data_IF_603778056825
#
_entry.id   IF_603778056825
#
_cell.length_a   1.000
_cell.length_b   1.000
_cell.length_c   1.000
_cell.angle_alpha   90.00
_cell.angle_beta   90.00
_cell.angle_gamma   90.00
#
_symmetry.space_group_name_H-M   'P 1'
#
loop_
_entity.id
_entity.type
_entity.pdbx_description
1 polymer ?
#
# COMPACT_ATOMS: atom_id res chain seq x y z
N UNK A 1 -21.51 8.49 -5.88
CA UNK A 1 -21.60 8.53 -7.43
C UNK A 1 -20.50 7.56 -7.52
N UNK A 2 -20.81 6.63 -8.56
CA UNK A 2 -19.60 5.22 -8.89
C UNK A 2 -18.30 6.29 -9.82
N UNK A 3 -17.05 6.46 -9.19
CA UNK A 3 -16.19 7.11 -9.79
C UNK A 3 -16.52 5.97 -10.86
N UNK A 4 -16.16 6.58 -11.90
CA UNK A 4 -15.63 5.52 -13.85
C UNK A 4 -14.67 5.07 -13.33
N UNK A 5 -14.56 3.76 -14.06
CA UNK A 5 -13.42 2.92 -14.05
C UNK A 5 -12.26 3.71 -14.79
N UNK A 6 -12.69 4.50 -15.73
CA UNK A 6 -11.07 5.70 -15.78
C UNK A 6 -10.73 6.23 -14.97
N UNK A 7 -11.23 6.62 -14.32
CA UNK A 7 -10.87 7.94 -13.11
C UNK A 7 -9.69 7.23 -11.72
N UNK A 8 -10.65 5.29 -11.81
CA UNK A 8 -9.59 4.69 -11.12
C UNK A 8 -7.92 3.86 -11.80
N UNK A 9 -8.08 4.09 -13.12
CA UNK A 9 -7.23 4.13 -14.04
C UNK A 9 -6.28 4.87 -13.83
N UNK A 10 -6.62 6.37 -13.99
CA UNK A 10 -5.79 7.57 -14.47
C UNK A 10 -5.27 7.57 -12.82
N UNK A 11 -5.81 7.10 -11.76
CA UNK A 11 -5.48 7.43 -9.97
C UNK A 11 -4.11 6.47 -10.30
N UNK A 12 -4.20 5.49 -10.51
CA UNK A 12 -3.12 4.39 -10.21
C UNK A 12 -2.23 4.51 -11.30
N UNK A 13 -2.06 4.82 -12.79
CA UNK A 13 -0.92 5.39 -13.01
C UNK A 13 -0.57 6.67 -12.77
N UNK A 14 -0.75 7.62 -11.97
CA UNK A 14 -0.27 8.65 -10.95
C UNK A 14 0.03 8.21 -10.21
N UNK A 15 -0.66 7.07 -9.65
CA UNK A 15 0.23 6.51 -8.54
C UNK A 15 1.25 5.66 -8.58
N UNK A 16 1.59 4.88 -9.62
CA UNK A 16 2.87 4.11 -9.97
C UNK A 16 3.93 4.85 -10.36
N UNK A 17 3.89 6.03 -11.21
CA UNK A 17 5.03 7.17 -11.45
C UNK A 17 5.56 8.11 -10.13
N UNK A 18 4.14 8.23 -9.17
CA UNK A 18 4.76 8.54 -8.08
C UNK A 18 5.73 7.31 -7.24
N UNK A 19 5.55 6.18 -7.49
CA UNK A 19 6.42 4.54 -6.28
C UNK A 19 7.34 4.63 -7.23
N UNK A 20 7.45 4.73 -8.68
CA UNK A 20 8.89 4.47 -9.22
C UNK A 20 9.88 5.46 -9.53
N UNK A 21 9.20 6.94 -9.23
CA UNK A 21 10.03 8.18 -9.78
C UNK A 21 11.08 8.09 -8.66
N UNK A 22 12.22 8.67 -9.40
CA UNK A 22 13.36 8.61 -8.39
C UNK A 22 13.30 10.62 -7.97
N UNK A 23 12.60 11.12 -8.08
CA UNK A 23 12.50 12.44 -7.86
C UNK A 23 10.85 12.73 -7.97
N UNK A 24 10.45 13.53 -6.51
CA UNK A 24 9.13 14.13 -6.75
C UNK A 24 9.41 15.67 -6.63
N UNK A 25 8.40 16.06 -7.58
CA UNK A 25 8.13 17.49 -8.01
C UNK A 25 7.02 17.37 -6.44
N UNK A 26 6.91 18.80 -5.72
CA UNK A 26 6.26 19.23 -4.73
C UNK A 26 5.51 20.69 -5.04
N UNK A 27 4.08 20.68 -5.58
CA UNK A 27 3.33 22.23 -5.67
C UNK A 27 3.33 22.80 -4.79
N UNK A 28 3.35 23.18 -3.90
CA UNK A 28 2.91 24.24 -2.69
C UNK A 28 2.27 25.28 -3.50
N UNK A 29 0.77 25.19 -2.63
CA UNK A 29 -0.01 26.66 -2.90
C UNK A 29 0.72 28.19 -2.88
N UNK A 30 0.61 28.81 -3.81
CA UNK A 30 1.51 30.03 -4.12
C UNK A 30 2.82 29.61 -3.79
N UNK A 31 3.42 28.99 -4.11
CA UNK A 31 4.91 28.67 -3.86
C UNK A 31 5.85 28.20 -5.55
N UNK A 32 6.57 28.58 -6.17
CA UNK A 32 7.27 27.99 -6.61
C UNK A 32 7.70 26.43 -6.49
N UNK A 33 7.29 25.56 -7.65
CA UNK A 33 7.80 24.19 -7.15
C UNK A 33 9.18 23.71 -6.80
N UNK A 34 8.89 22.77 -5.86
CA UNK A 34 10.33 22.45 -5.43
C UNK A 34 10.98 20.97 -5.82
N UNK A 35 11.68 20.47 -6.48
CA UNK A 35 12.00 19.42 -6.83
C UNK A 35 12.98 18.10 -5.44
N UNK A 36 12.66 17.69 -4.53
CA UNK A 36 13.28 16.23 -3.83
C UNK A 36 13.57 15.21 -4.52
N UNK A 37 14.25 14.48 -3.94
CA UNK A 37 14.29 12.58 -3.69
C UNK A 37 13.34 12.08 -3.24
N UNK A 38 12.71 11.03 -3.85
CA UNK A 38 11.76 10.28 -3.56
C UNK A 38 12.03 9.63 -2.51
N UNK A 39 11.14 9.56 -1.51
CA UNK A 39 11.46 8.75 -0.76
C UNK A 39 10.15 7.98 -0.15
N UNK A 40 9.24 7.87 -1.14
CA UNK A 40 7.72 7.51 -0.32
C UNK A 40 7.54 6.32 -0.59
N UNK A 41 7.14 5.63 0.40
CA UNK A 41 6.29 4.27 0.88
C UNK A 41 4.92 4.62 0.87
N UNK A 42 4.23 3.77 -0.10
CA UNK A 42 2.96 3.87 0.12
C UNK A 42 1.68 2.71 0.89
N UNK A 43 1.19 2.72 1.54
CA UNK A 43 0.12 1.27 2.54
C UNK A 43 -1.29 2.16 1.17
N UNK A 44 -1.96 0.98 1.03
CA UNK A 44 -3.61 1.45 0.20
C UNK A 44 -3.84 0.47 1.12
N UNK A 45 -5.27 1.01 1.60
CA UNK A 45 -6.73 0.29 2.55
C UNK A 45 -7.44 0.31 1.65
N UNK A 46 -8.21 -0.25 0.91
CA UNK A 46 -9.09 -0.29 0.44
C UNK A 46 -10.23 -1.46 0.76
N UNK A 47 -11.56 -1.53 0.55
CA UNK A 47 -12.53 -2.79 0.46
C UNK A 47 -12.99 -3.01 -0.65
N UNK A 48 -12.78 -2.15 -1.83
CA UNK A 48 -12.92 -2.36 -2.74
C UNK A 48 -11.46 -2.90 -3.91
N UNK A 49 -11.78 -3.43 -4.92
CA UNK A 49 -10.52 -4.03 -5.88
C UNK A 49 -10.32 -2.80 -6.74
N UNK A 50 -10.20 -1.43 -6.30
CA UNK A 50 -9.73 -0.05 -6.80
C UNK A 50 -8.65 0.16 -7.41
N UNK A 51 -7.23 -0.55 -7.73
CA UNK A 51 -6.45 -0.64 -8.33
C UNK A 51 -6.31 -1.87 -9.12
N UNK A 52 -6.46 -1.45 -10.92
CA UNK A 52 -6.37 -2.36 -11.42
C UNK A 52 -4.21 -2.85 -11.64
N UNK A 53 -4.34 -4.17 -11.17
CA UNK A 53 -2.67 -3.98 -10.92
C UNK A 53 -2.75 -5.31 -12.77
N UNK A 54 -1.40 -4.67 -13.24
CA UNK A 54 -0.84 -5.75 -14.31
C UNK A 54 -0.11 -6.81 -14.07
N UNK A 55 -0.12 -8.00 -14.33
CA UNK A 55 0.14 -9.66 -14.45
C UNK A 55 1.83 -9.48 -14.04
N UNK A 56 2.57 -8.12 -15.11
CA UNK A 56 4.01 -8.17 -14.91
C UNK A 56 4.93 -6.80 -13.77
N UNK A 57 3.48 -6.76 -12.71
CA UNK A 57 3.53 -5.66 -11.89
C UNK A 57 5.10 -5.99 -10.53
N UNK A 58 5.84 -5.34 -10.82
CA UNK A 58 6.73 -4.99 -9.83
C UNK A 58 7.36 -4.41 -8.45
N UNK A 59 5.64 -3.72 -8.52
CA UNK A 59 5.89 -2.68 -7.19
C UNK A 59 4.94 -2.43 -6.49
N UNK A 60 3.99 -3.56 -6.22
CA UNK A 60 2.98 -3.95 -5.36
C UNK A 60 2.96 -5.51 -4.82
N UNK A 61 2.91 -4.97 -3.52
CA UNK A 61 2.41 -6.29 -2.53
C UNK A 61 0.97 -6.29 -2.16
N UNK A 62 0.15 -7.72 -2.77
CA UNK A 62 -1.14 -8.16 -2.24
C UNK A 62 -0.97 -8.80 -0.82
N UNK A 63 -1.32 -8.11 0.47
CA UNK A 63 -1.04 -8.92 1.67
C UNK A 63 -3.08 -10.28 1.90
N UNK A 64 -2.63 -11.37 1.74
CA UNK A 64 -3.36 -12.04 1.99
C UNK A 64 -3.81 -12.23 3.45
N UNK A 65 -5.22 -11.14 3.47
CA UNK A 65 -5.30 -10.79 4.86
C UNK A 65 -6.77 -12.28 5.48
N UNK A 66 -6.38 -13.02 6.61
CA UNK A 66 -7.70 -14.09 7.24
C UNK A 66 -8.71 -13.23 7.35
N UNK A 67 -10.06 -13.38 7.46
CA UNK A 67 -11.33 -13.02 7.55
C UNK A 67 -11.50 -13.37 9.04
N UNK A 68 -10.44 -13.70 9.70
CA UNK A 68 -10.55 -13.95 11.54
C UNK A 68 -11.03 -13.63 12.29
N UNK A 69 -10.88 -12.29 12.34
CA UNK A 69 -10.97 -11.50 13.07
C UNK A 69 -12.02 -10.52 12.25
N UNK A 70 -12.43 -10.43 11.36
CA UNK A 70 -13.91 -9.29 10.74
C UNK A 70 -14.98 -9.73 11.57
N UNK A 71 -15.30 -8.12 11.77
CA UNK A 71 -16.31 -8.04 12.64
C UNK A 71 -16.51 -8.36 14.29
N UNK A 72 -14.96 -8.81 14.48
CA UNK A 72 -14.48 -8.78 15.87
C UNK A 72 -14.21 -7.42 16.71
N UNK A 73 -15.50 -6.75 16.91
CA UNK A 73 -15.80 -5.13 17.32
C UNK A 73 -14.68 -5.29 18.78
N UNK A 74 -14.92 -6.44 20.10
CA UNK A 74 -13.82 -6.36 21.25
C UNK A 74 -12.64 -6.54 20.82
N UNK A 75 -12.20 -7.03 19.95
CA UNK A 75 -11.09 -6.97 19.36
C UNK A 75 -10.12 -5.76 18.84
N UNK A 76 -11.26 -5.17 17.75
CA UNK A 76 -10.35 -3.75 17.80
C UNK A 76 -10.84 -2.83 18.35
N UNK A 77 -11.35 -2.62 19.61
CA UNK A 77 -12.26 -1.90 20.57
C UNK A 77 -10.52 -1.69 21.29
N UNK A 78 -10.10 -2.74 21.86
CA UNK A 78 -8.67 -3.27 22.70
C UNK A 78 -7.62 -2.27 21.95
N UNK A 79 -8.16 -2.90 20.31
CA UNK A 79 -6.49 -2.67 19.90
C UNK A 79 -6.29 -1.51 19.98
N UNK A 80 -7.63 -0.20 19.34
CA UNK A 80 -7.79 1.12 19.56
C UNK A 80 -7.40 1.73 21.04
N UNK A 81 -8.10 1.29 21.91
CA UNK A 81 -7.25 1.47 23.15
C UNK A 81 -5.68 1.52 23.06
N UNK A 82 -5.39 0.75 22.88
CA UNK A 82 -3.72 0.25 22.89
C UNK A 82 -2.73 1.45 22.50
N UNK A 83 -3.10 1.64 20.66
CA UNK A 83 -2.70 2.64 20.24
C UNK A 83 -2.68 4.31 20.83
N UNK A 84 -3.31 4.42 22.04
CA UNK A 84 -3.44 5.37 22.62
C UNK A 84 -2.41 5.51 23.76
N UNK A 85 -2.07 4.76 24.23
CA UNK A 85 -0.27 4.58 24.90
C UNK A 85 0.62 4.92 24.61
N UNK A 86 1.05 6.46 24.58
CA UNK A 86 2.18 6.87 24.03
C UNK A 86 3.58 5.41 23.55
N UNK A 87 3.94 4.70 24.71
CA UNK A 87 4.97 3.41 24.67
C UNK A 87 4.43 2.71 23.74
N UNK A 88 2.94 2.60 22.97
CA UNK A 88 2.46 1.14 22.24
C UNK A 88 3.48 1.78 20.99
N UNK A 89 3.40 2.92 20.40
CA UNK A 89 4.01 3.39 18.98
C UNK A 89 5.61 3.00 19.20
N UNK A 90 6.20 3.57 20.45
CA UNK A 90 7.67 3.48 20.69
C UNK A 90 8.12 1.50 20.61
N UNK A 91 7.26 1.04 21.39
CA UNK A 91 7.45 -0.04 21.45
C UNK A 91 7.32 -1.43 20.19
N UNK A 92 6.11 -0.58 19.55
CA UNK A 92 6.20 -1.46 17.43
C UNK A 92 7.36 -0.92 16.73
N UNK A 93 7.48 0.47 16.87
CA UNK A 93 9.01 1.21 16.24
C UNK A 93 9.94 0.19 16.55
N UNK A 94 10.37 0.04 17.53
CA UNK A 94 11.71 -1.17 18.47
C UNK A 94 11.42 -1.99 17.65
N UNK A 95 10.41 -2.94 17.40
CA UNK A 95 9.94 -4.47 16.97
C UNK A 95 10.73 -4.08 15.84
N UNK A 96 9.84 -2.87 14.96
CA UNK A 96 10.21 -3.05 13.61
C UNK A 96 12.13 -3.02 13.72
N UNK A 97 12.05 -2.02 14.22
CA UNK A 97 13.79 -1.58 14.16
C UNK A 97 14.74 -2.96 14.36
N UNK A 98 14.39 -3.98 14.92
CA UNK A 98 14.98 -5.30 15.53
C UNK A 98 14.85 -6.19 14.12
N UNK A 99 13.53 -5.82 13.88
CA UNK A 99 13.73 -7.13 12.58
C UNK A 99 14.56 -6.93 11.47
N UNK A 100 14.77 -4.91 10.88
CA UNK A 100 15.50 -4.27 10.70
C UNK A 100 17.20 -4.74 10.82
N UNK A 101 17.55 -4.65 11.84
CA UNK A 101 18.60 -5.08 11.85
C UNK A 101 19.27 -6.49 12.28
N UNK A 102 18.11 -7.43 12.19
CA UNK A 102 18.91 -8.45 12.36
C UNK A 102 18.77 -9.36 10.55
N UNK A 103 17.88 -8.53 10.12
CA UNK A 103 18.23 -8.63 8.46
C UNK A 103 18.34 -7.51 7.25
N UNK A 104 19.49 -7.05 7.46
CA UNK A 104 20.30 -6.18 7.17
C UNK A 104 20.22 -6.35 5.27
N UNK A 105 20.38 -7.69 5.11
CA UNK A 105 20.56 -7.72 3.38
C UNK A 105 18.92 -8.10 2.71
N UNK A 106 17.95 -7.55 3.86
CA UNK A 106 16.58 -7.86 3.20
C UNK A 106 16.25 -7.14 1.77
N UNK A 107 16.29 -7.40 0.47
CA UNK A 107 15.82 -7.39 -0.29
C UNK A 107 14.00 -7.40 -0.86
N UNK A 108 13.55 -6.51 -0.31
CA UNK A 108 11.75 -6.41 -0.56
C UNK A 108 11.54 -6.33 -2.40
N UNK A 109 12.52 -7.02 -3.11
CA UNK A 109 12.10 -6.79 -4.72
C UNK A 109 12.50 -8.04 -5.27
N UNK A 110 11.53 -9.06 -5.81
CA UNK A 110 10.89 -8.34 -6.41
C UNK A 110 9.62 -9.00 -5.24
N UNK A 111 8.23 -8.40 -5.52
CA UNK A 111 7.57 -8.45 -4.44
C UNK A 111 6.76 -9.98 -4.54
N UNK A 112 6.73 -10.81 -3.53
CA UNK A 112 6.31 -11.88 -3.78
C UNK A 112 4.12 -12.09 -4.74
N UNK A 113 4.83 -12.93 -5.50
CA UNK A 113 2.78 -13.52 -5.78
C UNK A 113 1.97 -14.04 -4.80
N UNK A 114 1.08 -13.45 -4.46
CA UNK A 114 0.36 -13.79 -3.38
C UNK A 114 -1.27 -14.55 -4.53
N UNK A 115 -2.14 -15.03 -3.45
CA UNK A 115 -3.30 -15.63 -3.81
C UNK A 115 -3.95 -14.31 -4.10
N UNK A 116 -4.46 -13.51 -3.36
CA UNK A 116 -4.76 -12.11 -3.54
C UNK A 116 -4.18 -11.77 -4.46
N UNK A 117 -2.80 -11.32 -5.00
CA UNK A 117 -2.45 -10.64 -6.27
C UNK A 117 -3.17 -11.44 -7.66
N UNK A 118 -2.79 -12.83 -7.11
CA UNK A 118 -3.45 -13.38 -8.68
C UNK A 118 -4.88 -13.42 -8.80
N UNK A 119 -5.89 -13.34 -7.91
CA UNK A 119 -6.76 -13.32 -8.24
C UNK A 119 -7.43 -12.09 -8.32
N UNK A 120 -6.61 -10.83 -7.77
CA UNK A 120 -7.23 -9.64 -7.99
C UNK A 120 -6.60 -9.46 -9.57
N UNK A 121 -5.57 -10.08 -10.29
CA UNK A 121 -4.90 -10.35 -11.63
C UNK A 121 -6.28 -10.60 -12.60
N UNK A 122 -6.47 -11.81 -12.39
CA UNK A 122 -8.30 -12.88 -12.93
C UNK A 122 -8.68 -11.45 -13.07
N UNK A 123 -9.37 -10.71 -11.82
CA UNK A 123 -10.45 -10.34 -11.86
C UNK A 123 -10.52 -8.52 -12.92
N UNK A 124 -9.53 -8.41 -12.96
CA UNK A 124 -9.24 -7.40 -13.86
C UNK A 124 -8.90 -7.42 -15.20
N UNK A 125 -8.66 -8.72 -15.80
CA UNK A 125 -8.86 -8.98 -17.14
C UNK A 125 -9.98 -8.97 -17.93
N UNK A 126 -9.20 -8.40 -19.35
CA UNK A 126 -10.71 -7.98 -20.29
C UNK A 126 -11.94 -9.00 -20.16
N UNK A 127 -12.51 -9.04 -20.25
CA UNK A 127 -13.24 -10.33 -21.06
C UNK A 127 -13.04 -10.21 -22.17
N UNK A 128 -12.60 -11.72 -22.78
CA UNK A 128 -12.28 -11.97 -24.03
C UNK A 128 -13.30 -11.79 -24.91
N UNK A 129 -14.27 -11.16 -25.16
CA UNK A 129 -15.68 -11.12 -26.10
C UNK A 129 -16.14 -9.37 -26.14
#
# INVERSE_FOLDING_TARGET
>A
MPTEKSQWNSLYRSLKDKVTSDIMEIHKKYKTPIHYKNFMSTIVFTNENALRVENDDRHTVFLDVSPSRKRNLNYFKKLGNTMKYPDASEAFYAYLRAIADAYPDFNGNPPPMTASKQDHIISTLSPLF
#
